data_IF_311773195441
#
_entry.id   IF_311773195441
#
_cell.length_a   1.000
_cell.length_b   1.000
_cell.length_c   1.000
_cell.angle_alpha   90.00
_cell.angle_beta   90.00
_cell.angle_gamma   90.00
#
_symmetry.space_group_name_H-M   'P 1'
#
loop_
_entity.id
_entity.type
_entity.pdbx_description
1 polymer ?
#
# COMPACT_ATOMS: atom_id res chain seq x y z
N UNK A 1 7.11 5.92 -6.67
CA UNK A 1 8.63 6.11 -6.41
C UNK A 1 9.10 7.65 -6.97
N UNK A 2 9.89 8.11 -6.39
CA UNK A 2 10.75 9.42 -6.76
C UNK A 2 12.01 9.89 -6.81
N UNK A 3 12.31 9.63 -7.80
CA UNK A 3 14.00 9.15 -8.56
C UNK A 3 14.96 10.76 -8.65
N UNK A 4 14.29 11.28 -8.84
CA UNK A 4 14.72 12.72 -8.58
C UNK A 4 15.47 13.14 -6.80
N UNK A 5 14.09 12.50 -6.23
CA UNK A 5 14.30 12.56 -4.13
C UNK A 5 14.84 10.86 -3.81
N UNK A 6 14.63 10.28 -4.28
CA UNK A 6 15.71 9.17 -4.31
C UNK A 6 14.53 8.44 -3.02
N UNK A 7 13.62 8.19 -3.35
CA UNK A 7 12.58 7.67 -2.17
C UNK A 7 11.51 6.81 -2.73
N UNK A 8 10.80 6.01 -1.81
CA UNK A 8 9.74 5.12 -2.32
C UNK A 8 9.06 5.10 -1.23
N UNK A 9 7.68 5.00 -1.24
CA UNK A 9 6.40 4.98 -0.27
C UNK A 9 5.48 3.66 -0.60
N UNK A 10 5.67 2.52 0.30
CA UNK A 10 4.77 1.30 0.00
C UNK A 10 3.63 1.77 1.21
N UNK A 11 2.54 1.93 0.14
CA UNK A 11 1.33 1.98 0.26
C UNK A 11 0.72 0.78 1.22
N UNK A 12 0.80 0.26 2.82
CA UNK A 12 -0.08 -0.52 3.22
C UNK A 12 -1.75 -0.03 3.19
N UNK A 13 -2.55 -0.71 2.81
CA UNK A 13 -3.78 0.13 2.74
C UNK A 13 -4.80 0.53 4.11
N UNK A 14 -5.18 1.50 3.66
CA UNK A 14 -6.41 2.31 4.68
C UNK A 14 -5.46 2.92 6.05
N UNK A 15 -3.91 3.49 5.90
CA UNK A 15 -3.09 4.06 6.54
C UNK A 15 -3.16 5.62 6.01
N UNK A 16 -3.91 5.94 5.39
CA UNK A 16 -3.81 7.40 4.65
C UNK A 16 -3.24 7.08 3.25
N UNK A 17 -2.89 6.22 2.55
CA UNK A 17 -2.09 6.37 1.34
C UNK A 17 -2.78 7.56 0.16
N UNK A 18 -4.13 7.20 0.38
CA UNK A 18 -4.73 8.74 -0.35
C UNK A 18 -3.93 9.61 -0.55
N UNK A 19 -4.36 10.68 0.62
CA UNK A 19 -3.99 11.86 0.93
C UNK A 19 -2.41 12.09 0.95
N UNK A 20 -1.59 10.76 1.31
CA UNK A 20 -0.24 10.84 1.15
C UNK A 20 0.66 10.66 -0.79
N UNK A 21 -0.85 10.03 -1.31
CA UNK A 21 -0.19 10.47 -2.64
C UNK A 21 -0.94 11.30 -3.46
N UNK A 22 -1.58 12.03 -2.97
CA UNK A 22 -2.11 13.53 -3.19
C UNK A 22 -1.21 14.72 -2.85
N UNK A 23 -0.49 14.11 -1.64
CA UNK A 23 1.00 15.26 -1.36
C UNK A 23 1.90 14.81 -1.85
N UNK A 24 2.33 13.71 -2.22
CA UNK A 24 3.49 13.59 -3.06
C UNK A 24 3.63 13.17 -4.44
N UNK A 25 2.29 13.15 -5.28
CA UNK A 25 1.93 13.33 -6.50
C UNK A 25 3.16 14.22 -7.59
N UNK A 26 3.36 15.27 -6.99
CA UNK A 26 3.90 16.15 -7.73
C UNK A 26 5.53 15.71 -8.16
N UNK A 27 5.80 15.08 -6.79
CA UNK A 27 7.40 14.45 -7.28
C UNK A 27 7.87 13.33 -7.03
N UNK A 28 6.60 12.28 -7.87
CA UNK A 28 6.32 11.02 -8.33
C UNK A 28 7.38 11.06 -9.60
N UNK A 29 7.74 9.67 -10.06
CA UNK A 29 8.10 9.89 -11.27
C UNK A 29 7.30 8.67 -11.83
N UNK A 30 6.66 8.51 -13.29
CA UNK A 30 6.80 10.36 -13.52
C UNK A 30 5.60 11.18 -12.85
N UNK A 31 5.79 12.71 -12.82
CA UNK A 31 5.06 13.52 -12.22
C UNK A 31 3.51 13.17 -12.56
N UNK A 32 3.02 12.92 -11.45
CA UNK A 32 1.82 12.73 -11.28
C UNK A 32 0.75 14.10 -11.53
N UNK A 33 -0.08 14.35 -12.63
CA UNK A 33 -1.64 15.25 -12.33
C UNK A 33 -2.36 14.38 -11.97
N UNK A 34 -2.67 14.84 -11.03
CA UNK A 34 -4.00 14.50 -10.10
C UNK A 34 -4.98 15.17 -10.66
N UNK A 35 -6.22 14.48 -11.46
CA UNK A 35 -7.88 14.93 -11.88
C UNK A 35 -8.34 15.59 -10.69
N UNK A 36 -8.54 16.77 -10.93
CA UNK A 36 -9.38 17.83 -9.80
C UNK A 36 -10.74 16.98 -9.33
N UNK A 37 -11.11 15.74 -10.07
CA UNK A 37 -12.16 15.25 -10.09
C UNK A 37 -12.95 14.56 -9.00
N UNK A 38 -13.96 14.76 -8.24
CA UNK A 38 -14.64 14.17 -7.20
C UNK A 38 -14.10 12.54 -6.58
N UNK A 39 -13.50 12.60 -5.52
CA UNK A 39 -13.02 11.00 -4.92
C UNK A 39 -12.64 10.35 -5.86
N UNK A 40 -11.63 9.71 -5.35
CA UNK A 40 -11.02 8.49 -5.70
C UNK A 40 -10.86 7.70 -6.84
N UNK A 41 -11.64 8.09 -7.91
CA UNK A 41 -12.02 7.83 -9.35
C UNK A 41 -10.75 7.86 -10.19
N UNK A 42 -9.64 8.78 -9.73
CA UNK A 42 -8.33 8.70 -9.91
C UNK A 42 -7.37 7.63 -9.32
N UNK A 43 -7.18 6.79 -8.57
CA UNK A 43 -6.81 6.08 -7.74
C UNK A 43 -6.52 4.69 -8.64
N UNK A 44 -7.23 4.13 -9.36
CA UNK A 44 -6.99 2.75 -9.93
C UNK A 44 -6.02 3.28 -11.12
N UNK A 45 -5.67 4.40 -11.84
CA UNK A 45 -5.01 5.12 -13.24
C UNK A 45 -3.32 5.13 -12.47
N UNK A 46 -3.37 5.86 -10.71
CA UNK A 46 -2.08 5.99 -10.36
C UNK A 46 -1.38 5.09 -9.24
N UNK A 47 -2.25 3.62 -9.51
CA UNK A 47 -1.13 2.90 -9.04
C UNK A 47 -0.46 2.37 -10.43
N UNK A 48 0.75 2.26 -9.85
CA UNK A 48 1.99 1.38 -10.52
C UNK A 48 1.16 -0.24 -10.26
N UNK A 49 1.39 -0.88 -11.27
CA UNK A 49 1.02 -2.56 -11.48
C UNK A 49 -0.11 -3.24 -10.41
N UNK A 50 -1.03 -2.60 -10.32
CA UNK A 50 -1.93 -2.97 -8.84
C UNK A 50 -1.23 -3.31 -7.49
N UNK A 51 0.20 -3.53 -7.73
CA UNK A 51 0.65 -3.74 -6.10
C UNK A 51 0.90 -3.12 -4.98
N UNK A 52 0.50 -1.70 -5.11
CA UNK A 52 0.33 -0.96 -3.87
C UNK A 52 0.15 -1.91 -2.87
N UNK A 53 -0.69 -2.43 -2.84
CA UNK A 53 -1.29 -3.31 -1.32
C UNK A 53 -0.52 -4.95 -1.32
N UNK A 54 0.29 -5.08 -1.93
CA UNK A 54 1.51 -6.12 -2.04
C UNK A 54 2.21 -5.94 -0.78
N UNK A 55 2.72 -7.29 -0.11
CA UNK A 55 3.83 -7.47 0.91
C UNK A 55 5.04 -6.85 -0.01
N UNK A 56 6.12 -6.01 0.58
CA UNK A 56 7.40 -5.88 -0.15
C UNK A 56 8.20 -6.93 -0.81
N UNK A 57 8.20 -7.82 -0.06
CA UNK A 57 8.82 -9.14 -1.21
C UNK A 57 8.16 -9.59 -2.48
N UNK A 58 6.51 -9.73 -1.98
CA UNK A 58 5.86 -10.12 -3.41
C UNK A 58 6.09 -8.95 -4.25
N UNK A 59 6.27 -7.71 -4.11
CA UNK A 59 6.59 -6.56 -5.07
C UNK A 59 8.05 -6.63 -5.70
N UNK A 60 8.87 -7.30 -4.26
CA UNK A 60 10.49 -7.48 -4.85
C UNK A 60 10.61 -8.57 -6.30
N UNK A 61 10.19 -9.79 -5.21
CA UNK A 61 10.09 -10.92 -6.45
C UNK A 61 9.45 -10.50 -7.68
N UNK A 62 8.52 -10.10 -7.81
CA UNK A 62 8.15 -9.77 -9.30
C UNK A 62 8.87 -8.82 -10.16
N UNK A 63 9.09 -7.92 -9.42
CA UNK A 63 10.41 -6.95 -10.06
C UNK A 63 11.99 -7.67 -10.76
N UNK A 64 11.93 -8.66 -9.84
CA UNK A 64 12.60 -9.75 -10.52
C UNK A 64 12.63 -10.73 -11.60
N UNK A 65 11.29 -10.93 -11.52
CA UNK A 65 11.37 -12.21 -12.38
C UNK A 65 10.03 -11.08 -13.77
N UNK A 66 9.70 -10.46 -13.68
CA UNK A 66 8.88 -9.58 -14.66
C UNK A 66 9.06 -8.27 -15.10
N UNK A 67 9.66 -8.20 -16.55
CA UNK A 67 10.44 -6.99 -17.13
C UNK A 67 9.54 -5.86 -17.13
N UNK A 68 8.20 -5.90 -16.59
CA UNK A 68 7.15 -4.60 -17.06
C UNK A 68 7.49 -3.87 -15.70
N UNK A 69 7.78 -4.55 -14.51
CA UNK A 69 7.21 -4.18 -13.01
C UNK A 69 9.23 -3.67 -12.69
N UNK A 70 8.76 -2.28 -12.62
CA UNK A 70 10.59 -1.82 -11.76
C UNK A 70 10.77 -2.28 -10.83
N UNK A 71 12.57 -2.97 -10.54
CA UNK A 71 12.94 -3.18 -9.20
C UNK A 71 13.12 -1.79 -8.54
N UNK A 72 12.99 -1.83 -7.14
CA UNK A 72 13.15 -0.60 -5.79
C UNK A 72 14.64 -0.38 -6.37
N UNK A 73 14.74 0.76 -6.42
CA UNK A 73 16.10 1.03 -6.93
C UNK A 73 17.23 0.78 -5.27
N UNK A 74 18.45 0.90 -5.46
CA UNK A 74 19.42 0.56 -4.67
C UNK A 74 19.68 2.40 -4.38
N UNK A 75 20.18 2.60 -2.82
CA UNK A 75 19.95 3.45 -2.11
C UNK A 75 18.71 4.95 -1.68
N UNK A 76 17.72 4.15 -2.04
CA UNK A 76 16.70 4.78 -2.00
C UNK A 76 16.38 4.54 -0.82
N UNK A 77 15.50 6.04 -0.16
CA UNK A 77 14.75 6.00 1.02
C UNK A 77 13.79 4.82 0.60
N UNK A 78 13.56 4.37 1.78
CA UNK A 78 11.86 3.31 1.32
C UNK A 78 11.54 3.90 2.97
N UNK A 79 10.03 4.54 2.73
CA UNK A 79 8.82 4.69 3.96
C UNK A 79 7.51 3.90 3.72
N UNK A 80 6.73 3.46 4.56
CA UNK A 80 5.51 3.20 4.66
C UNK A 80 4.85 3.94 6.24
N UNK A 81 3.75 3.95 5.84
CA UNK A 81 2.92 4.41 7.04
C UNK A 81 1.67 3.02 7.34
N UNK A 82 2.11 3.17 8.54
CA UNK A 82 0.93 1.94 9.75
C UNK A 82 0.20 3.00 10.75
N UNK A 83 -0.87 2.08 10.72
CA UNK A 83 -2.01 2.34 11.31
C UNK A 83 -1.96 1.62 12.97
N UNK A 84 -2.49 1.90 13.65
CA UNK A 84 -3.30 1.11 14.67
C UNK A 84 -3.99 -0.32 14.37
N UNK A 85 -3.89 -1.32 14.68
CA UNK A 85 -4.20 -2.55 13.98
C UNK A 85 -5.90 -3.05 14.04
N UNK A 86 -6.23 -2.11 15.41
CA UNK A 86 -7.54 -2.30 15.23
C UNK A 86 -8.43 -0.88 14.74
N UNK A 87 -7.57 0.58 14.38
CA UNK A 87 -8.49 1.08 13.94
C UNK A 87 -8.25 0.88 12.11
N UNK A 88 -7.55 0.22 12.08
CA UNK A 88 -7.26 -0.50 10.56
C UNK A 88 -8.30 -1.50 10.06
N UNK A 89 -8.67 -2.12 11.70
CA UNK A 89 -9.88 -3.53 10.86
C UNK A 89 -11.00 -2.55 11.03
N UNK A 90 -11.62 -1.41 11.73
CA UNK A 90 -12.65 -0.28 11.61
C UNK A 90 -12.78 0.39 10.52
N UNK A 91 -11.65 1.07 10.08
CA UNK A 91 -11.62 1.70 8.46
C UNK A 91 -11.77 0.68 7.35
N UNK A 92 -11.42 -0.77 7.24
CA UNK A 92 -11.37 -1.72 6.32
C UNK A 92 -13.01 -1.79 6.40
N UNK A 93 -13.65 -1.81 7.70
CA UNK A 93 -15.54 -2.05 7.40
C UNK A 93 -16.03 -0.83 6.79
N UNK A 94 -15.49 0.24 6.64
CA UNK A 94 -16.41 0.87 5.90
C UNK A 94 -16.36 1.41 4.27
N UNK A 95 -16.94 1.52 3.26
CA UNK A 95 -18.49 1.96 4.08
C UNK A 95 -19.15 0.28 4.16
N UNK A 96 -20.18 0.97 5.32
CA UNK A 96 -20.63 -0.65 5.91
C UNK A 96 -21.67 -1.18 5.36
N UNK A 97 -21.57 -2.47 4.79
CA UNK A 97 -22.84 -3.64 4.20
C UNK A 97 -23.35 -4.55 4.78
N UNK A 98 -22.23 -4.75 6.25
CA UNK A 98 -22.72 -6.04 7.04
C UNK A 98 -22.35 -4.94 8.72
N UNK A 99 -22.36 -5.92 9.25
CA UNK A 99 -22.17 -5.20 10.87
C UNK A 99 -21.01 -5.69 11.37
N UNK A 100 -20.42 -4.88 12.18
CA UNK A 100 -19.17 -4.88 12.07
C UNK A 100 -18.58 -6.66 13.13
N UNK A 101 -19.31 -6.91 13.53
CA UNK A 101 -18.92 -8.39 14.16
C UNK A 101 -19.14 -9.20 13.15
N UNK A 102 -19.85 -9.59 12.16
CA UNK A 102 -19.89 -10.25 10.92
C UNK A 102 -18.69 -9.60 9.91
N UNK A 103 -18.17 -8.59 9.95
CA UNK A 103 -17.37 -8.44 9.16
C UNK A 103 -15.89 -9.17 9.58
N UNK A 104 -15.59 -8.83 11.27
CA UNK A 104 -14.70 -9.35 11.75
C UNK A 104 -14.46 -11.19 11.49
N UNK A 105 -15.84 -11.62 11.70
CA UNK A 105 -16.21 -13.02 11.52
C UNK A 105 -15.85 -13.27 9.87
N UNK A 106 -16.46 -12.97 8.88
CA UNK A 106 -16.37 -13.43 7.80
C UNK A 106 -15.00 -12.82 6.47
N UNK A 107 -14.86 -11.66 7.26
CA UNK A 107 -13.74 -10.71 6.52
C UNK A 107 -12.56 -11.14 7.01
N UNK A 108 -12.11 -10.70 7.83
CA UNK A 108 -10.79 -10.38 8.96
C UNK A 108 -10.17 -12.21 9.24
N UNK A 109 -11.34 -12.73 9.81
CA UNK A 109 -10.54 -14.11 10.21
C UNK A 109 -10.53 -14.96 9.26
N UNK A 110 -10.94 -14.69 7.88
CA UNK A 110 -10.91 -15.30 6.95
C UNK A 110 -9.80 -14.45 5.64
N UNK A 111 -9.42 -13.96 5.88
CA UNK A 111 -8.30 -12.99 5.19
C UNK A 111 -9.28 -12.51 3.90
N UNK A 112 -10.18 -12.77 3.53
CA UNK A 112 -11.14 -12.39 2.20
C UNK A 112 -11.10 -10.60 1.94
N UNK A 113 -11.22 -9.87 3.17
CA UNK A 113 -10.82 -8.79 2.36
C UNK A 113 -9.68 -7.86 1.80
N UNK A 114 -10.05 -7.62 0.68
CA UNK A 114 -8.42 -6.67 0.12
C UNK A 114 -7.61 -6.25 0.97
N UNK A 115 -7.86 -5.48 2.00
CA UNK A 115 -7.07 -4.89 2.76
C UNK A 115 -6.49 -5.15 4.20
N UNK A 116 -7.31 -6.58 4.32
CA UNK A 116 -6.60 -7.44 5.53
C UNK A 116 -6.02 -8.90 5.09
N UNK A 117 -5.96 -9.18 3.47
CA UNK A 117 -5.51 -10.20 2.77
C UNK A 117 -4.19 -10.50 3.51
N UNK A 118 -3.47 -9.18 2.87
CA UNK A 118 -2.29 -9.18 3.08
C UNK A 118 -1.47 -9.32 4.57
N UNK A 119 -2.83 -9.85 5.81
CA UNK A 119 -1.92 -10.10 6.57
C UNK A 119 -1.58 -8.47 7.96
N UNK A 120 -1.09 -9.05 9.19
CA UNK A 120 -0.12 -8.10 9.57
C UNK A 120 0.25 -6.86 8.86
N UNK A 121 0.22 -5.60 9.37
CA UNK A 121 0.91 -4.88 8.32
C UNK A 121 2.64 -5.10 8.99
N UNK A 122 3.38 -5.46 10.13
CA UNK A 122 4.46 -6.56 9.95
C UNK A 122 4.85 -7.80 8.95
N UNK A 123 4.11 -8.19 8.67
CA UNK A 123 4.00 -9.38 7.19
C UNK A 123 4.32 -8.82 6.02
N UNK A 124 3.51 -7.61 6.10
CA UNK A 124 3.79 -6.60 4.46
C UNK A 124 5.39 -5.98 4.55
N UNK A 125 5.78 -5.54 5.61
CA UNK A 125 6.80 -4.44 5.92
C UNK A 125 7.77 -5.30 5.97
N UNK A 126 8.40 -6.68 6.22
CA UNK A 126 9.03 -7.63 6.68
C UNK A 126 9.51 -8.12 5.89
N UNK A 127 10.78 -9.08 5.98
CA UNK A 127 10.57 -10.43 4.86
C UNK A 127 10.73 -11.55 5.66
N UNK A 128 11.18 -12.80 5.07
CA UNK A 128 10.33 -14.21 5.80
C UNK A 128 11.80 -14.12 6.75
N UNK A 129 12.58 -13.40 7.38
CA UNK A 129 13.28 -13.83 8.89
C UNK A 129 12.77 -12.51 10.04
N UNK A 130 11.77 -12.03 9.50
CA UNK A 130 11.18 -11.06 10.66
C UNK A 130 12.41 -9.70 9.56
N UNK A 131 13.07 -9.59 9.33
CA UNK A 131 13.92 -8.07 9.31
C UNK A 131 12.69 -7.10 8.65
N UNK A 132 12.74 -5.57 8.50
CA UNK A 132 12.19 -4.43 7.99
C UNK A 132 12.93 -3.88 6.98
N UNK A 133 12.06 -3.76 6.36
CA UNK A 133 12.51 -3.75 4.85
C UNK A 133 12.60 -2.07 4.38
N UNK A 134 11.71 -1.41 5.49
CA UNK A 134 11.26 0.11 4.65
C UNK A 134 12.63 0.91 5.90
N UNK A 135 12.83 1.77 6.14
CA UNK A 135 13.83 2.75 6.46
C UNK A 135 12.86 3.65 7.60
N UNK A 136 12.13 3.66 7.35
CA UNK A 136 10.30 4.30 8.27
C UNK A 136 9.12 3.65 8.21
#
# INVERSE_FOLDING_TARGET
VSDTHKFVLFHFPKTAGTSMTEVLAPYLTPNLKIPTAKFMGWQPKHHYDRMQHQAITVCMERAENEHEVPTIPAGYFRASFVRNPYDLVVSAWWPPTISFEQFVIKEIATRKNVVTRVGPQFDFLSDDRGGILVDF
#
